data_IF_994357618759
#
_entry.id   IF_994357618759
#
_cell.length_a   1.000
_cell.length_b   1.000
_cell.length_c   1.000
_cell.angle_alpha   90.00
_cell.angle_beta   90.00
_cell.angle_gamma   90.00
#
_symmetry.space_group_name_H-M   'P 1'
#
loop_
_entity.id
_entity.type
_entity.pdbx_description
1 polymer ?
#
# COMPACT_ATOMS: atom_id res chain seq x y z
N UNK A 1 7.23 31.45 10.44
CA UNK A 1 8.17 30.50 8.83
C UNK A 1 8.30 29.40 8.95
N UNK A 2 7.55 28.98 7.63
CA UNK A 2 7.29 28.00 7.03
C UNK A 2 8.69 27.14 6.62
N UNK A 3 8.98 25.82 6.19
CA UNK A 3 9.50 25.51 5.71
C UNK A 3 8.50 24.52 4.10
N UNK A 4 9.67 24.98 3.40
CA UNK A 4 8.54 24.39 1.88
C UNK A 4 9.86 23.72 1.00
N UNK A 5 9.64 22.30 0.88
CA UNK A 5 9.98 21.72 -0.37
C UNK A 5 9.61 21.84 -1.62
N UNK A 6 10.25 22.35 -2.37
CA UNK A 6 9.95 22.81 -3.68
C UNK A 6 9.23 21.34 -4.54
N UNK A 7 8.33 20.53 -5.42
CA UNK A 7 8.12 20.21 -5.23
C UNK A 7 7.35 18.89 -4.60
N UNK A 8 6.88 19.64 -3.40
CA UNK A 8 6.43 18.42 -2.65
C UNK A 8 4.70 18.35 -3.04
N UNK A 9 4.38 19.48 -3.45
CA UNK A 9 2.61 19.46 -3.94
C UNK A 9 1.83 19.71 -2.24
N UNK A 10 2.48 20.25 -1.16
CA UNK A 10 2.08 20.73 -0.14
C UNK A 10 1.08 21.32 0.05
N UNK A 11 1.38 23.22 -0.56
CA UNK A 11 0.83 23.91 -0.88
C UNK A 11 0.08 23.70 -2.36
N UNK A 12 -0.83 24.96 -2.23
CA UNK A 12 -1.57 25.33 -2.88
C UNK A 12 -1.36 24.79 -4.79
N UNK A 13 -1.61 24.43 -5.69
CA UNK A 13 -0.96 24.70 -7.13
C UNK A 13 -0.97 25.67 -7.42
N UNK A 14 0.22 25.57 -8.36
CA UNK A 14 0.76 27.18 -8.67
C UNK A 14 1.83 27.99 -7.62
N UNK A 15 1.38 27.69 -6.26
CA UNK A 15 2.22 28.66 -5.34
C UNK A 15 3.64 27.97 -5.45
N UNK A 16 4.27 27.16 -5.66
CA UNK A 16 5.59 26.90 -5.36
C UNK A 16 6.23 27.49 -7.09
N UNK A 17 5.67 26.68 -7.98
CA UNK A 17 6.19 27.92 -9.46
C UNK A 17 6.76 28.70 -9.71
N UNK A 18 5.76 29.81 -8.64
CA UNK A 18 6.13 30.99 -8.68
C UNK A 18 7.35 31.75 -7.75
N UNK A 19 7.56 30.77 -7.01
CA UNK A 19 8.49 30.70 -6.15
C UNK A 19 10.22 29.98 -6.50
N UNK A 20 9.94 29.33 -7.68
CA UNK A 20 10.94 29.15 -8.51
C UNK A 20 12.16 29.97 -9.13
N UNK A 21 13.45 29.70 -8.93
CA UNK A 21 14.21 30.91 -9.15
C UNK A 21 14.57 32.01 -8.38
N UNK A 22 13.39 32.01 -7.28
CA UNK A 22 13.92 32.92 -6.16
C UNK A 22 15.31 32.65 -5.11
N UNK A 23 15.71 33.54 -4.39
CA UNK A 23 16.70 33.75 -3.56
C UNK A 23 16.43 33.89 -2.14
N UNK A 24 17.48 33.94 -1.05
CA UNK A 24 17.40 34.29 0.26
C UNK A 24 17.37 35.54 0.48
N UNK A 25 16.60 36.28 1.04
CA UNK A 25 16.14 37.56 0.99
C UNK A 25 14.93 38.76 -0.02
N UNK A 26 14.66 37.28 -1.07
CA UNK A 26 13.40 38.17 -1.97
C UNK A 26 12.63 38.15 -1.60
N UNK A 27 11.10 39.43 -1.84
CA UNK A 27 10.04 39.31 -1.48
C UNK A 27 9.71 39.51 -3.04
N UNK A 28 8.37 37.91 -2.66
CA UNK A 28 7.47 37.98 -4.27
C UNK A 28 6.30 37.54 -3.93
N UNK A 29 5.19 38.61 -4.70
CA UNK A 29 4.16 38.17 -4.16
C UNK A 29 3.68 37.25 -5.49
N UNK A 30 3.16 36.42 -4.65
CA UNK A 30 2.51 35.01 -5.15
C UNK A 30 0.78 35.09 -5.81
N UNK A 31 0.12 34.73 -6.72
CA UNK A 31 -1.24 34.88 -7.06
C UNK A 31 -1.78 33.43 -7.09
N UNK A 32 -2.42 32.58 -6.37
CA UNK A 32 -3.08 31.78 -6.48
C UNK A 32 -4.41 31.71 -6.33
N UNK A 33 -5.01 30.43 -7.09
CA UNK A 33 -6.40 30.09 -6.96
C UNK A 33 -6.28 28.98 -6.26
N UNK A 34 -7.09 28.69 -5.08
CA UNK A 34 -7.40 28.14 -4.70
C UNK A 34 -8.36 26.54 -5.26
N UNK A 35 -8.07 25.75 -5.12
CA UNK A 35 -9.03 24.48 -5.93
C UNK A 35 -10.60 24.58 -4.97
N UNK A 36 -11.55 24.12 -5.63
CA UNK A 36 -12.88 23.97 -5.95
C UNK A 36 -13.32 23.45 -4.64
N UNK A 37 -12.39 22.04 -4.65
CA UNK A 37 -12.52 21.31 -3.32
C UNK A 37 -11.87 21.60 -1.89
N UNK A 38 -10.86 22.82 -2.19
CA UNK A 38 -10.65 23.23 -0.70
C UNK A 38 -11.33 23.02 0.76
N UNK A 39 -10.49 22.67 1.94
CA UNK A 39 -11.11 22.36 3.30
C UNK A 39 -12.00 23.46 3.70
N UNK A 40 -11.48 24.76 3.73
CA UNK A 40 -11.64 25.88 3.53
C UNK A 40 -12.76 26.43 2.78
N UNK A 41 -13.85 25.94 2.75
CA UNK A 41 -15.24 26.30 1.83
C UNK A 41 -14.97 27.83 2.07
N UNK A 42 -15.11 28.59 2.41
CA UNK A 42 -15.08 30.31 2.06
C UNK A 42 -13.44 30.88 1.01
N UNK A 43 -12.69 29.69 1.01
CA UNK A 43 -11.35 30.15 0.56
C UNK A 43 -11.60 29.21 -1.62
N UNK A 44 -12.28 27.79 -1.23
CA UNK A 44 -12.61 27.39 -2.45
C UNK A 44 -12.96 28.20 -3.41
N UNK A 45 -11.98 27.83 -4.56
CA UNK A 45 -12.21 28.80 -5.96
C UNK A 45 -11.78 30.24 -6.13
N UNK A 46 -11.56 30.86 -4.93
CA UNK A 46 -11.19 32.37 -4.73
C UNK A 46 -10.02 32.67 -5.28
N UNK A 47 -9.29 33.43 -5.70
CA UNK A 47 -8.00 34.05 -6.00
C UNK A 47 -7.60 34.85 -4.85
N UNK A 48 -6.15 34.48 -4.45
CA UNK A 48 -5.47 34.93 -3.76
C UNK A 48 -4.15 34.73 -3.54
N UNK A 49 -3.82 36.14 -2.80
CA UNK A 49 -2.32 36.88 -3.27
C UNK A 49 -1.70 36.80 -2.08
N UNK A 50 -0.53 36.54 -2.10
CA UNK A 50 0.43 36.27 -0.68
C UNK A 50 1.67 36.73 -0.90
N UNK A 51 1.69 37.67 -0.08
CA UNK A 51 3.44 38.37 -0.26
C UNK A 51 4.58 37.37 0.82
N UNK A 52 5.16 36.96 0.20
CA UNK A 52 6.27 35.94 0.58
C UNK A 52 7.59 36.03 -0.04
N UNK A 53 8.26 36.30 1.69
CA UNK A 53 9.94 36.62 1.93
C UNK A 53 10.60 35.26 2.27
N UNK A 54 11.03 35.32 1.37
CA UNK A 54 12.27 34.22 1.41
C UNK A 54 13.22 34.32 2.14
N UNK A 55 13.38 33.53 3.36
CA UNK A 55 14.27 33.78 4.33
C UNK A 55 15.60 33.10 4.08
N UNK A 56 15.36 31.47 3.30
CA UNK A 56 16.64 30.71 3.31
C UNK A 56 16.51 29.78 2.05
N UNK A 57 17.31 29.43 1.30
CA UNK A 57 16.92 28.82 0.10
C UNK A 57 18.20 27.99 0.62
N UNK A 58 17.82 26.69 0.62
CA UNK A 58 18.46 25.09 1.08
C UNK A 58 18.29 24.06 0.01
N UNK A 59 19.07 23.32 -0.65
CA UNK A 59 18.99 22.59 -1.64
C UNK A 59 19.67 21.29 -0.73
N UNK A 60 19.41 19.90 -0.84
CA UNK A 60 19.37 18.77 -0.36
C UNK A 60 21.20 18.66 -0.91
N UNK A 61 22.22 18.36 0.02
CA UNK A 61 23.04 18.34 0.23
C UNK A 61 24.17 17.12 -1.18
N UNK A 62 24.83 17.31 -1.53
CA UNK A 62 25.10 16.05 -2.19
C UNK A 62 25.63 14.76 -1.25
N UNK A 63 24.56 13.67 -1.13
CA UNK A 63 25.00 12.85 -0.13
C UNK A 63 25.74 11.62 -0.47
N UNK A 64 26.83 11.71 -0.06
CA UNK A 64 27.58 10.88 -0.23
C UNK A 64 27.26 9.44 0.53
N UNK A 65 27.11 8.68 -0.90
CA UNK A 65 26.76 6.98 -0.19
C UNK A 65 28.45 6.30 0.53
N UNK A 66 28.85 6.93 1.49
CA UNK A 66 30.06 6.11 2.15
C UNK A 66 29.80 5.81 3.88
N UNK A 67 30.64 5.61 4.39
CA UNK A 67 31.30 4.60 5.77
C UNK A 67 29.81 6.19 6.90
N UNK A 68 30.07 6.93 7.01
CA UNK A 68 29.52 8.01 7.32
C UNK A 68 28.32 7.88 7.63
N UNK A 69 27.30 8.15 6.09
CA UNK A 69 26.55 7.82 6.52
C UNK A 69 26.09 6.65 6.81
N UNK A 70 26.79 5.49 6.65
CA UNK A 70 26.14 4.28 7.14
C UNK A 70 25.99 4.79 9.10
N UNK A 71 27.04 5.19 9.47
CA UNK A 71 27.14 5.50 10.66
C UNK A 71 25.47 5.92 11.43
N UNK A 72 25.47 7.14 10.29
CA UNK A 72 24.15 8.12 10.64
C UNK A 72 22.83 7.23 11.10
N UNK A 73 22.92 6.07 9.94
CA UNK A 73 22.11 5.17 10.06
C UNK A 73 22.14 4.25 11.50
N UNK A 74 22.72 4.33 12.13
CA UNK A 74 23.44 2.87 13.17
C UNK A 74 23.78 1.85 12.68
N UNK A 75 24.77 2.10 11.67
CA UNK A 75 25.64 0.80 10.78
C UNK A 75 27.01 1.28 11.05
N UNK A 76 28.00 0.01 11.14
CA UNK A 76 28.95 0.27 11.26
C UNK A 76 29.67 0.66 10.17
N UNK A 77 29.49 0.35 9.22
CA UNK A 77 30.02 0.47 7.55
C UNK A 77 29.02 0.48 6.02
N UNK A 78 29.37 1.12 5.11
CA UNK A 78 28.52 1.02 3.97
C UNK A 78 28.19 -0.22 3.24
N UNK A 79 29.62 -1.39 3.82
CA UNK A 79 29.14 -2.28 3.14
C UNK A 79 27.93 -3.16 4.15
N UNK A 80 28.01 -3.01 5.12
CA UNK A 80 26.62 -3.56 6.37
C UNK A 80 25.52 -2.90 6.07
N UNK A 81 25.65 -1.53 5.44
CA UNK A 81 24.61 -0.72 4.91
C UNK A 81 24.09 -1.46 3.39
N UNK A 82 24.55 -2.16 2.38
CA UNK A 82 24.32 -2.30 1.66
C UNK A 82 23.84 -3.92 1.60
N UNK A 83 24.40 -4.63 2.76
CA UNK A 83 23.63 -6.02 3.13
C UNK A 83 22.83 -6.06 3.56
N UNK A 84 22.20 -4.91 4.37
CA UNK A 84 21.07 -5.03 5.59
C UNK A 84 20.40 -4.51 3.84
N UNK A 85 20.03 -3.56 3.24
CA UNK A 85 19.25 -3.28 2.08
C UNK A 85 19.00 -4.34 1.26
N UNK A 86 20.07 -5.51 1.00
CA UNK A 86 20.39 -6.23 -0.35
C UNK A 86 19.28 -7.31 0.57
N UNK A 87 19.53 -7.77 1.62
CA UNK A 87 18.58 -8.79 2.27
C UNK A 87 17.35 -8.13 2.38
N UNK A 88 16.80 -7.16 2.79
CA UNK A 88 15.48 -6.29 2.83
C UNK A 88 14.77 -6.88 1.09
N UNK A 89 15.51 -6.48 0.11
CA UNK A 89 14.96 -6.68 -1.42
C UNK A 89 14.52 -8.11 -1.46
N UNK A 90 15.67 -8.71 -1.05
CA UNK A 90 15.76 -10.25 -1.59
C UNK A 90 14.54 -10.90 -0.62
N UNK A 91 14.44 -10.58 0.58
CA UNK A 91 12.85 -11.07 1.13
C UNK A 91 11.59 -10.52 1.17
N UNK A 92 11.70 -9.40 0.27
CA UNK A 92 10.45 -8.70 -0.10
C UNK A 92 10.42 -9.48 -1.67
N UNK A 93 10.94 -9.24 -2.42
CA UNK A 93 10.90 -10.30 -3.17
C UNK A 93 10.56 -11.87 -3.56
N UNK A 94 11.79 -12.34 -2.25
CA UNK A 94 11.41 -13.97 -2.17
C UNK A 94 10.20 -14.29 -1.43
N UNK A 95 9.59 -13.37 -0.91
CA UNK A 95 8.51 -13.07 -0.23
C UNK A 95 7.07 -13.18 -1.54
N UNK A 96 7.18 -12.52 -2.53
CA UNK A 96 6.28 -11.84 -3.27
C UNK A 96 6.32 -13.11 -4.55
N UNK A 97 7.76 -13.05 -4.76
CA UNK A 97 7.69 -14.33 -5.83
C UNK A 97 7.35 -15.54 -5.11
N UNK A 98 7.43 -16.37 -4.15
CA UNK A 98 6.62 -17.19 -3.59
C UNK A 98 5.01 -17.60 -3.82
N UNK A 99 4.60 -16.30 -3.32
CA UNK A 99 3.12 -15.88 -3.20
C UNK A 99 2.63 -16.28 -4.57
N UNK A 100 3.19 -15.46 -5.83
CA UNK A 100 3.30 -15.39 -6.59
C UNK A 100 2.83 -16.97 -7.42
N UNK A 101 4.31 -17.69 -7.15
CA UNK A 101 4.28 -19.16 -7.76
C UNK A 101 3.36 -20.38 -6.87
N UNK A 102 2.90 -19.79 -5.68
CA UNK A 102 2.28 -20.52 -4.87
C UNK A 102 0.52 -20.37 -5.68
N UNK A 103 0.13 -19.08 -5.80
CA UNK A 103 -0.87 -18.43 -6.66
C UNK A 103 -1.35 -19.70 -7.50
N UNK A 104 -0.10 -19.48 -8.56
CA UNK A 104 0.03 -20.05 -10.06
C UNK A 104 -0.29 -21.94 -9.91
N UNK A 105 0.37 -22.51 -8.84
CA UNK A 105 0.04 -23.57 -8.71
C UNK A 105 -1.09 -24.22 -8.10
N UNK A 106 -1.72 -23.46 -7.16
CA UNK A 106 -3.12 -23.45 -6.66
C UNK A 106 -4.45 -23.46 -7.59
N UNK A 107 -4.13 -22.59 -8.80
CA UNK A 107 -4.89 -22.59 -9.44
C UNK A 107 -4.89 -23.32 -10.89
N UNK A 108 -3.78 -23.94 -11.27
CA UNK A 108 -3.43 -25.18 -11.96
C UNK A 108 -3.84 -26.35 -11.25
N UNK A 109 -3.95 -26.47 -10.19
CA UNK A 109 -4.59 -28.11 -9.26
C UNK A 109 -6.09 -28.01 -9.25
N UNK A 110 -6.40 -26.47 -9.01
CA UNK A 110 -8.38 -26.24 -8.89
C UNK A 110 -8.78 -26.45 -10.67
N UNK A 111 -7.65 -26.21 -11.57
CA UNK A 111 -8.18 -26.79 -12.86
C UNK A 111 -8.33 -28.37 -12.96
N UNK A 112 -7.37 -28.69 -12.78
CA UNK A 112 -6.76 -30.01 -12.35
C UNK A 112 -7.77 -31.17 -12.26
N UNK A 113 -8.19 -30.46 -10.77
CA UNK A 113 -8.91 -31.46 -10.19
C UNK A 113 -10.02 -30.92 -10.00
N UNK A 114 -11.51 -30.98 -10.71
CA UNK A 114 -12.50 -31.06 -10.33
C UNK A 114 -13.27 -32.03 -9.75
N UNK A 115 -14.32 -31.67 -8.55
CA UNK A 115 -15.09 -32.77 -7.80
C UNK A 115 -15.72 -32.13 -6.52
N UNK A 116 -16.63 -32.44 -6.23
CA UNK A 116 -17.69 -31.76 -5.55
C UNK A 116 -16.77 -31.82 -4.11
N UNK A 117 -16.70 -30.91 -3.20
CA UNK A 117 -16.06 -30.62 -1.94
C UNK A 117 -17.56 -31.11 -0.97
N UNK A 118 -17.36 -32.20 -0.10
CA UNK A 118 -18.26 -32.23 1.24
C UNK A 118 -18.76 -31.19 1.62
N UNK A 119 -20.24 -30.86 1.66
CA UNK A 119 -20.82 -29.88 1.74
C UNK A 119 -20.61 -29.30 3.64
N UNK A 120 -20.40 -29.78 4.59
CA UNK A 120 -20.05 -29.91 5.94
C UNK A 120 -18.88 -29.24 6.02
N UNK A 121 -17.77 -29.68 5.33
CA UNK A 121 -16.52 -28.80 5.38
C UNK A 121 -16.23 -27.50 4.53
N UNK A 122 -17.37 -27.49 3.21
CA UNK A 122 -17.90 -26.01 2.23
C UNK A 122 -18.67 -25.12 3.35
N UNK A 123 -19.26 -25.27 4.07
CA UNK A 123 -20.14 -24.74 5.33
C UNK A 123 -19.49 -24.16 6.43
N UNK A 124 -18.34 -25.31 6.68
CA UNK A 124 -17.77 -24.78 7.89
C UNK A 124 -16.58 -23.87 7.47
N UNK A 125 -15.71 -23.84 6.40
CA UNK A 125 -14.61 -22.98 5.76
C UNK A 125 -15.84 -21.30 5.49
N UNK A 126 -16.74 -21.55 4.72
CA UNK A 126 -17.61 -20.59 4.62
C UNK A 126 -18.12 -20.00 5.77
N UNK A 127 -18.57 -20.41 7.00
CA UNK A 127 -18.67 -19.71 8.24
C UNK A 127 -17.55 -19.22 8.92
N UNK A 128 -16.15 -19.45 8.79
CA UNK A 128 -14.97 -19.01 9.21
C UNK A 128 -14.36 -17.55 8.22
N UNK A 129 -14.36 -17.71 6.78
CA UNK A 129 -14.60 -16.33 6.24
C UNK A 129 -15.67 -15.45 6.72
N UNK A 130 -17.00 -15.71 6.58
CA UNK A 130 -17.82 -15.05 6.89
C UNK A 130 -17.93 -14.43 8.11
N UNK A 131 -17.35 -14.68 9.14
CA UNK A 131 -17.39 -14.44 10.49
C UNK A 131 -15.68 -13.52 10.62
N UNK A 132 -14.94 -13.88 9.44
CA UNK A 132 -13.61 -12.86 9.30
C UNK A 132 -13.78 -11.33 8.79
N UNK A 133 -14.65 -11.60 7.68
CA UNK A 133 -15.21 -10.75 6.97
C UNK A 133 -16.14 -9.47 7.41
N UNK A 134 -17.11 -10.24 8.28
CA UNK A 134 -17.85 -9.35 9.02
C UNK A 134 -17.14 -8.48 10.32
N UNK A 135 -16.00 -9.43 11.07
CA UNK A 135 -15.44 -8.53 11.77
C UNK A 135 -14.21 -7.57 11.65
N UNK A 136 -13.79 -7.75 10.27
CA UNK A 136 -13.09 -6.50 9.60
C UNK A 136 -14.12 -5.26 9.04
N UNK A 137 -15.48 -5.56 8.71
CA UNK A 137 -15.68 -4.62 8.20
C UNK A 137 -16.70 -4.00 9.34
N UNK A 138 -16.92 -4.44 10.37
CA UNK A 138 -17.44 -4.03 11.94
C UNK A 138 -15.94 -3.48 12.21
N UNK A 139 -14.84 -3.79 12.95
CA UNK A 139 -14.09 -2.89 12.91
C UNK A 139 -13.38 -1.63 11.95
N UNK A 140 -13.72 -1.47 10.89
CA UNK A 140 -13.41 -0.82 9.73
C UNK A 140 -14.73 0.23 9.65
N UNK A 141 -15.90 0.21 10.42
CA UNK A 141 -17.01 1.11 10.77
C UNK A 141 -18.03 0.69 9.28
N UNK A 142 -17.03 0.07 8.60
CA UNK A 142 -18.09 -0.23 6.79
C UNK A 142 -19.14 -1.11 6.61
N UNK A 143 -19.42 -1.10 5.72
CA UNK A 143 -20.36 -2.17 5.05
C UNK A 143 -20.08 -2.59 4.13
N UNK A 144 -20.70 -3.78 3.90
CA UNK A 144 -20.70 -4.24 1.90
C UNK A 144 -21.01 -3.33 0.63
N UNK A 145 -21.89 -2.47 1.01
CA UNK A 145 -22.18 -0.88 0.22
C UNK A 145 -20.63 -0.25 0.19
N UNK A 146 -20.31 0.11 1.31
CA UNK A 146 -19.03 1.23 0.77
C UNK A 146 -17.90 -0.26 0.24
N UNK A 147 -17.87 -1.22 -0.06
CA UNK A 147 -16.88 -2.04 -0.76
C UNK A 147 -17.81 -2.40 -2.71
N UNK A 148 -18.72 -1.54 -2.98
CA UNK A 148 -19.79 -1.61 -4.40
C UNK A 148 -19.93 -2.87 -4.14
N UNK A 149 -20.50 -3.80 -3.10
CA UNK A 149 -20.91 -5.06 -3.20
C UNK A 149 -22.38 -5.36 -2.38
N UNK A 150 -23.28 -6.24 -2.99
CA UNK A 150 -24.33 -6.44 -1.71
C UNK A 150 -24.00 -7.78 -1.10
N UNK A 151 -24.48 -7.94 0.45
CA UNK A 151 -24.17 -8.96 0.92
C UNK A 151 -24.61 -10.34 0.09
N UNK A 152 -25.38 -10.74 -0.55
CA UNK A 152 -25.63 -11.85 -1.36
C UNK A 152 -24.98 -11.98 -2.71
N UNK A 153 -24.68 -11.18 -3.06
CA UNK A 153 -23.18 -10.86 -4.09
C UNK A 153 -22.16 -11.60 -3.23
N UNK A 154 -21.34 -10.58 -2.12
CA UNK A 154 -20.30 -11.16 -1.48
C UNK A 154 -20.55 -12.62 -0.70
N UNK A 155 -21.66 -12.81 -0.04
CA UNK A 155 -21.81 -14.55 0.33
C UNK A 155 -21.74 -15.32 -0.80
N UNK A 156 -21.69 -15.11 -2.21
CA UNK A 156 -22.07 -15.87 -3.49
C UNK A 156 -20.46 -15.66 -3.65
N UNK A 157 -19.60 -15.48 -3.38
CA UNK A 157 -17.90 -14.80 -3.78
C UNK A 157 -17.15 -15.53 -2.82
N UNK A 158 -17.56 -15.37 -1.92
CA UNK A 158 -17.48 -16.27 -0.36
C UNK A 158 -17.49 -17.91 -0.32
N UNK A 159 -18.67 -17.96 -1.30
CA UNK A 159 -19.26 -19.75 -1.33
C UNK A 159 -17.95 -20.45 -1.97
N UNK A 160 -18.43 -19.76 -3.01
CA UNK A 160 -17.05 -20.54 -4.31
C UNK A 160 -15.43 -20.10 -3.76
N UNK A 161 -15.12 -19.21 -2.54
CA UNK A 161 -13.93 -19.32 -2.30
C UNK A 161 -13.88 -20.32 -1.45
N UNK A 162 -14.70 -20.72 -0.59
CA UNK A 162 -14.74 -21.97 0.87
C UNK A 162 -14.59 -23.00 -0.27
N UNK A 163 -15.62 -23.41 -1.54
CA UNK A 163 -15.65 -24.91 -2.13
C UNK A 163 -13.73 -24.69 -2.92
N UNK A 164 -13.83 -24.06 -3.30
CA UNK A 164 -12.14 -23.80 -3.93
C UNK A 164 -11.21 -24.05 -2.60
N UNK A 165 -11.48 -23.72 -1.55
CA UNK A 165 -10.26 -24.06 -0.29
C UNK A 165 -10.17 -25.48 0.23
N UNK A 166 -11.45 -25.39 0.02
CA UNK A 166 -12.03 -27.21 0.61
C UNK A 166 -11.43 -28.23 -0.10
N UNK A 167 -11.85 -27.94 -1.59
CA UNK A 167 -11.44 -28.71 -2.55
C UNK A 167 -9.53 -29.23 -2.70
N UNK A 168 -8.64 -27.83 -2.39
CA UNK A 168 -7.54 -27.38 -2.92
C UNK A 168 -6.45 -28.04 -1.70
N UNK A 169 -7.57 -27.97 -0.52
CA UNK A 169 -7.30 -28.69 1.21
C UNK A 169 -7.20 -30.05 1.11
N UNK A 170 -8.17 -30.70 0.79
CA UNK A 170 -8.04 -31.64 0.28
C UNK A 170 -7.11 -32.59 -0.60
N UNK A 171 -7.07 -32.18 -1.88
CA UNK A 171 -5.84 -32.17 -3.07
C UNK A 171 -4.40 -32.37 -2.09
N UNK A 172 -4.43 -31.65 -1.38
CA UNK A 172 -2.77 -31.19 -0.74
C UNK A 172 -2.40 -32.28 0.16
N UNK A 173 -3.47 -32.13 1.21
CA UNK A 173 -3.75 -33.20 2.02
C UNK A 173 -3.39 -34.64 1.51
N UNK A 174 -4.37 -34.96 0.80
CA UNK A 174 -3.94 -36.64 -0.15
C UNK A 174 -2.24 -36.35 -0.67
N UNK A 175 -1.80 -35.14 -1.70
CA UNK A 175 -0.61 -35.19 -2.17
C UNK A 175 0.59 -35.20 -0.75
N UNK A 176 0.55 -34.76 0.47
CA UNK A 176 1.52 -34.82 1.51
C UNK A 176 1.63 -36.40 2.35
N UNK A 177 0.12 -36.74 2.19
CA UNK A 177 0.32 -37.94 2.57
C UNK A 177 0.92 -38.99 1.90
N UNK A 178 0.84 -38.97 0.58
CA UNK A 178 1.74 -39.81 -0.51
C UNK A 178 2.84 -39.32 0.04
N UNK A 179 3.22 -38.11 -0.36
CA UNK A 179 4.74 -37.53 0.54
C UNK A 179 5.87 -38.08 1.29
N UNK A 180 4.42 -38.54 2.36
CA UNK A 180 5.17 -38.84 3.37
C UNK A 180 5.60 -37.59 4.43
N UNK A 181 5.14 -36.23 3.90
CA UNK A 181 5.04 -34.92 4.85
C UNK A 181 3.57 -34.75 5.50
N UNK A 182 3.79 -34.91 6.90
CA UNK A 182 3.40 -34.79 7.88
C UNK A 182 3.22 -32.84 8.44
#
# INVERSE_FOLDING_TARGET
DQPLVLGSKEFIPGFEDQLIGSKAGDERQVTVTFPENYQAAHLAGKEATFDVTVKEVSQPGALEINDEMAKNLGLESLERLREVVRGQIENQFGSMTRQKIKRQLLDQLDAAYSFEAPSKLVEAEFNNIWNQVNRDLEAAGRTFADEETTEEEARADYMRLAERRVRLGLVLAEIGEKAGVT
#
